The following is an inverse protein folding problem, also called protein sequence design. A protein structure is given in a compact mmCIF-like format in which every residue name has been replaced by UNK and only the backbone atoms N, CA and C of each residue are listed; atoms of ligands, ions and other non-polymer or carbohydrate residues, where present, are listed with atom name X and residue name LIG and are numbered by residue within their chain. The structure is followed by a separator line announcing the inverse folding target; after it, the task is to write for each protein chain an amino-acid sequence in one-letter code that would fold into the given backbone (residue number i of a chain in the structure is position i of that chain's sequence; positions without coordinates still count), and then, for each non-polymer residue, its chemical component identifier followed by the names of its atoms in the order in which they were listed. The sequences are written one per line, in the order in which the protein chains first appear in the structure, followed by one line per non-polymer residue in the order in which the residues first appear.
data_IF_499553307692
#
_entry.id   IF_499553307692
#
_cell.length_a   1.000
_cell.length_b   1.000
_cell.length_c   1.000
_cell.angle_alpha   90.00
_cell.angle_beta   90.00
_cell.angle_gamma   90.00
#
_symmetry.space_group_name_H-M   'P 1'
#
loop_
_entity.id
_entity.type
_entity.pdbx_description
1 polymer ?
#
# COMPACT_ATOMS: atom_id res chain seq x y z
N UNK A 1 7.08 -17.76 -16.30
CA UNK A 1 7.85 -17.55 -14.94
C UNK A 1 7.25 -16.50 -14.24
N UNK A 2 6.78 -17.06 -12.88
CA UNK A 2 5.99 -16.31 -11.97
C UNK A 2 7.09 -15.38 -11.57
N UNK A 3 6.45 -14.48 -10.49
CA UNK A 3 7.17 -13.34 -9.96
C UNK A 3 7.34 -13.86 -8.66
N UNK A 4 8.70 -13.41 -8.04
CA UNK A 4 9.47 -13.71 -6.71
C UNK A 4 8.96 -13.01 -5.65
N UNK A 5 8.83 -13.48 -4.27
CA UNK A 5 8.36 -12.86 -3.10
C UNK A 5 8.53 -11.40 -3.08
N UNK A 6 9.51 -10.96 -3.72
CA UNK A 6 10.24 -9.33 -3.38
C UNK A 6 9.34 -8.74 -4.50
N UNK A 7 8.90 -9.29 -5.62
CA UNK A 7 8.53 -8.58 -7.09
C UNK A 7 6.81 -8.02 -6.34
N UNK A 8 6.37 -9.72 -5.69
CA UNK A 8 4.62 -9.29 -5.59
C UNK A 8 4.70 -8.42 -4.35
N UNK A 9 5.54 -8.39 -3.44
CA UNK A 9 5.40 -7.37 -2.40
C UNK A 9 5.78 -5.84 -2.49
N UNK A 10 6.53 -5.25 -3.44
CA UNK A 10 6.52 -4.14 -4.26
C UNK A 10 5.31 -4.21 -5.24
N UNK A 11 4.72 -4.72 -5.72
CA UNK A 11 3.95 -5.00 -6.84
C UNK A 11 2.72 -4.22 -5.94
N UNK A 12 2.30 -4.93 -4.46
CA UNK A 12 1.44 -4.88 -3.99
C UNK A 12 1.48 -3.44 -3.33
N UNK A 13 2.65 -3.41 -2.46
CA UNK A 13 3.20 -1.78 -2.34
C UNK A 13 2.83 -0.66 -2.94
N UNK A 14 3.11 -0.29 -4.47
CA UNK A 14 2.73 -0.13 -5.89
C UNK A 14 1.03 0.19 -5.69
N UNK A 15 0.21 -0.63 -5.75
CA UNK A 15 -1.06 -0.52 -5.46
C UNK A 15 -1.58 -0.36 -5.20
N UNK A 16 -1.35 0.01 -3.52
CA UNK A 16 -1.37 0.69 -2.62
C UNK A 16 -1.56 1.91 -2.77
N UNK A 17 -0.23 2.25 -3.05
CA UNK A 17 0.25 3.49 -3.18
C UNK A 17 -0.93 4.11 -4.13
N UNK A 18 -0.87 3.49 -5.68
CA UNK A 18 -1.92 3.97 -6.95
C UNK A 18 -3.21 4.35 -5.93
N UNK A 19 -3.74 3.53 -5.60
CA UNK A 19 -5.01 3.72 -4.20
C UNK A 19 -4.72 4.68 -3.48
N UNK A 20 -4.38 5.04 -2.73
CA UNK A 20 -3.78 6.05 -1.91
C UNK A 20 -3.35 7.42 -2.52
N UNK A 21 -3.16 7.82 -3.70
CA UNK A 21 -3.29 8.95 -4.75
C UNK A 21 -4.22 8.97 -5.35
N UNK A 22 -5.58 7.81 -5.52
CA UNK A 22 -6.89 8.53 -6.39
C UNK A 22 -7.69 8.65 -4.91
N UNK A 23 -7.03 8.53 -3.44
CA UNK A 23 -8.10 8.75 -2.84
C UNK A 23 -7.62 10.36 -2.52
N UNK A 24 -6.73 10.97 -2.57
CA UNK A 24 -5.76 11.92 -2.72
C UNK A 24 -6.31 12.42 -3.88
N UNK A 25 -7.25 13.72 -3.99
CA UNK A 25 -7.74 14.37 -5.01
C UNK A 25 -6.22 15.70 -5.93
N UNK A 26 -5.41 15.51 -5.32
CA UNK A 26 -4.15 16.44 -5.34
C UNK A 26 -2.87 15.49 -4.86
N UNK A 27 -2.21 15.27 -5.84
CA UNK A 27 -0.97 14.70 -5.40
C UNK A 27 -0.05 16.34 -5.34
N UNK A 28 0.48 16.76 -4.17
CA UNK A 28 1.57 17.33 -4.29
C UNK A 28 3.18 17.07 -4.79
N UNK A 29 4.16 18.31 -5.48
CA UNK A 29 5.29 17.83 -5.43
C UNK A 29 6.19 17.15 -4.61
N UNK A 30 5.93 17.62 -3.52
CA UNK A 30 6.54 16.53 -2.33
C UNK A 30 6.31 15.27 -2.20
N UNK A 31 4.95 15.18 -3.02
CA UNK A 31 5.12 13.42 -2.37
C UNK A 31 5.76 12.74 -3.62
N UNK A 32 5.18 13.67 -4.55
CA UNK A 32 6.19 13.53 -5.98
C UNK A 32 7.63 13.13 -5.45
N UNK A 33 8.04 13.87 -5.33
CA UNK A 33 9.65 13.38 -4.51
C UNK A 33 9.71 12.42 -3.46
N UNK A 34 8.67 12.61 -2.79
CA UNK A 34 9.05 11.15 -1.61
C UNK A 34 8.83 9.55 -2.19
N UNK A 35 7.94 9.72 -3.40
CA UNK A 35 7.54 8.52 -3.92
C UNK A 35 8.46 8.10 -4.69
N UNK A 36 9.59 9.15 -5.38
CA UNK A 36 10.94 8.81 -6.07
C UNK A 36 12.14 8.67 -5.25
N UNK A 37 12.00 8.44 -3.92
CA UNK A 37 12.88 8.01 -3.21
C UNK A 37 12.48 6.68 -2.57
N UNK A 38 11.05 6.69 -2.63
CA UNK A 38 10.70 5.18 -1.87
C UNK A 38 10.78 4.14 -3.03
N UNK A 39 10.07 4.15 -4.25
CA UNK A 39 10.35 4.27 -5.44
C UNK A 39 10.84 4.38 -6.36
N UNK A 40 12.87 4.61 -6.72
CA UNK A 40 13.56 4.71 -7.66
C UNK A 40 13.06 4.31 -9.20
N UNK A 41 12.58 5.25 -10.22
CA UNK A 41 12.22 4.63 -11.00
C UNK A 41 13.43 3.83 -11.84
N UNK A 42 14.71 3.82 -11.65
CA UNK A 42 15.61 2.80 -11.98
C UNK A 42 15.37 1.41 -11.36
N UNK A 43 15.08 1.44 -10.27
CA UNK A 43 14.79 0.51 -9.66
C UNK A 43 13.68 -0.59 -10.36
N UNK A 44 12.37 0.14 -10.61
CA UNK A 44 11.25 0.21 -11.48
C UNK A 44 11.70 0.04 -12.75
N UNK A 45 12.01 0.40 -13.62
CA UNK A 45 12.75 -0.18 -14.74
C UNK A 45 13.52 -1.38 -14.85
N UNK A 46 14.13 -1.64 -13.97
CA UNK A 46 15.47 -2.93 -13.69
C UNK A 46 14.00 -3.86 -13.58
N UNK A 47 12.95 -4.11 -12.44
CA UNK A 47 12.41 -4.91 -12.34
C UNK A 47 10.89 -5.29 -13.20
N UNK A 48 11.31 -4.62 -14.94
CA UNK A 48 10.40 -4.37 -15.74
C UNK A 48 9.02 -3.47 -15.29
N UNK A 49 8.65 -3.35 -14.00
CA UNK A 49 7.18 -2.60 -13.54
C UNK A 49 7.68 -1.11 -13.89
N UNK A 50 8.69 -0.33 -14.57
CA UNK A 50 8.06 0.51 -15.62
C UNK A 50 8.83 0.57 -16.71
N UNK A 51 8.45 1.40 -17.85
CA UNK A 51 9.26 2.13 -18.74
C UNK A 51 10.38 3.90 -18.43
N UNK A 52 11.06 3.86 -19.64
CA UNK A 52 11.99 5.14 -18.77
C UNK A 52 11.56 6.27 -19.08
N UNK A 53 10.61 6.35 -19.50
CA UNK A 53 9.14 7.64 -19.26
C UNK A 53 8.91 7.72 -17.76
N UNK A 54 8.45 6.47 -17.25
CA UNK A 54 8.21 6.45 -16.09
C UNK A 54 6.47 5.96 -15.86
N UNK A 55 6.09 5.54 -17.80
CA UNK A 55 4.77 4.66 -17.60
C UNK A 55 5.14 2.73 -16.84
N UNK A 56 4.26 2.57 -16.73
CA UNK A 56 3.71 1.89 -15.92
C UNK A 56 3.71 0.22 -16.62
N UNK A 57 3.70 -0.71 -16.33
CA UNK A 57 3.80 -1.54 -17.53
C UNK A 57 2.75 -2.43 -17.33
N UNK A 58 2.70 -3.29 -18.27
CA UNK A 58 1.45 -4.34 -17.98
C UNK A 58 2.44 -5.36 -16.98
N UNK A 59 3.33 -5.92 -17.17
CA UNK A 59 3.94 -6.55 -15.83
C UNK A 59 3.75 -6.45 -14.73
N UNK A 60 3.84 -4.59 -13.97
CA UNK A 60 3.61 -4.15 -12.92
C UNK A 60 2.13 -5.02 -12.55
N UNK A 61 1.00 -4.47 -13.86
CA UNK A 61 -0.31 -4.96 -13.38
C UNK A 61 -0.33 -6.62 -12.96
N UNK A 62 0.27 -7.16 -13.83
CA UNK A 62 0.24 -8.79 -13.51
C UNK A 62 0.83 -8.99 -11.98
N UNK A 63 2.11 -8.60 -11.74
CA UNK A 63 2.35 -8.58 -10.66
C UNK A 63 1.38 -8.30 -9.36
N UNK A 64 0.73 -6.97 -9.44
CA UNK A 64 0.10 -6.91 -8.62
C UNK A 64 -0.97 -7.54 -8.60
N UNK A 65 -2.04 -7.94 -9.88
CA UNK A 65 -3.06 -9.41 -9.55
C UNK A 65 -2.21 -10.61 -9.11
N UNK A 66 -1.34 -11.22 -8.97
CA UNK A 66 -0.45 -11.72 -8.80
C UNK A 66 -0.60 -11.69 -7.38
N UNK A 67 0.00 -10.48 -6.54
CA UNK A 67 0.58 -10.33 -5.28
C UNK A 67 -1.60 -10.53 -4.54
N UNK A 68 -2.02 -9.82 -5.06
CA UNK A 68 -3.26 -10.17 -4.17
C UNK A 68 -3.78 -11.04 -3.55
N UNK A 69 -3.32 -12.40 -5.13
CA UNK A 69 -4.24 -13.43 -4.90
C UNK A 69 -2.85 -14.77 -3.90
N UNK A 70 -1.85 -14.45 -3.74
CA UNK A 70 -0.68 -15.28 -3.31
C UNK A 70 -0.26 -14.49 -2.21
N UNK A 71 -0.03 -13.59 -1.77
CA UNK A 71 0.83 -12.98 -0.50
C UNK A 71 0.08 -12.83 0.89
N UNK A 72 -1.63 -13.25 0.63
CA UNK A 72 -2.35 -13.66 1.75
C UNK A 72 -2.18 -14.65 2.22
N UNK A 73 -2.23 -16.25 1.53
CA UNK A 73 -1.32 -17.13 1.90
C UNK A 73 -0.30 -17.57 1.95
N UNK A 74 0.71 -16.79 1.34
CA UNK A 74 1.84 -16.92 1.53
C UNK A 74 2.52 -16.73 2.96
N UNK A 75 2.45 -15.11 2.91
CA UNK A 75 2.91 -14.37 4.13
C UNK A 75 2.61 -14.90 5.88
N UNK A 76 3.28 -14.80 6.60
CA UNK A 76 2.95 -15.08 8.14
C UNK A 76 2.13 -14.20 8.79
N UNK A 77 1.65 -13.69 9.73
CA UNK A 77 0.78 -12.97 10.48
C UNK A 77 1.94 -11.99 10.47
N UNK A 78 3.40 -12.43 10.73
CA UNK A 78 4.60 -11.13 11.18
C UNK A 78 4.77 -10.66 9.50
N UNK A 79 4.95 -10.84 8.94
CA UNK A 79 5.32 -10.60 7.56
C UNK A 79 4.17 -9.68 6.47
N UNK A 80 2.92 -10.63 7.08
CA UNK A 80 1.93 -9.36 6.77
C UNK A 80 1.77 -7.89 7.28
N UNK A 81 1.97 -7.51 8.58
CA UNK A 81 1.94 -6.25 9.17
C UNK A 81 3.28 -6.09 8.65
N UNK A 82 4.60 -6.26 8.59
CA UNK A 82 5.41 -5.51 7.49
C UNK A 82 5.30 -5.10 6.55
N UNK A 83 4.16 -5.62 5.86
CA UNK A 83 4.47 -5.28 4.97
C UNK A 83 2.94 -4.35 4.78
N UNK A 84 2.07 -4.01 5.74
CA UNK A 84 1.14 -3.29 6.21
C UNK A 84 1.71 -2.13 6.44
N UNK A 85 2.87 -2.49 7.31
CA UNK A 85 3.86 -1.19 8.03
C UNK A 85 4.27 -0.51 6.90
N UNK A 86 5.14 -0.68 5.77
CA UNK A 86 5.51 -0.66 4.42
C UNK A 86 4.74 0.33 3.87
N UNK A 87 3.15 -0.10 3.83
CA UNK A 87 2.12 1.35 3.55
C UNK A 87 1.74 2.05 4.11
N UNK A 88 1.68 1.61 5.94
CA UNK A 88 1.27 2.96 6.31
C UNK A 88 2.42 3.65 6.18
N UNK A 89 3.30 3.85 5.81
CA UNK A 89 4.69 4.11 6.36
C UNK A 89 4.44 5.37 4.71
N UNK A 90 3.77 4.80 3.60
CA UNK A 90 3.66 5.48 2.54
C UNK A 90 2.34 6.66 2.80
N UNK A 91 1.47 5.67 3.30
CA UNK A 91 0.19 6.94 3.67
C UNK A 91 0.88 8.01 4.65
N UNK A 92 1.52 7.93 5.37
CA UNK A 92 2.01 9.67 6.37
C UNK A 92 3.17 10.14 5.66
N UNK A 93 3.01 9.89 4.81
CA UNK A 93 4.55 10.88 4.12
C UNK A 93 4.44 11.88 4.00
N UNK A 94 3.33 12.66 3.93
CA UNK A 94 2.75 14.39 4.05
C UNK A 94 2.11 14.25 5.46
N UNK A 95 2.74 13.77 6.60
CA UNK A 95 2.40 14.25 8.12
C UNK A 95 1.04 14.50 8.67
N UNK A 96 -0.14 13.85 7.30
CA UNK A 96 -1.54 13.90 7.89
C UNK A 96 -1.60 12.34 7.55
N UNK A 97 -2.46 11.34 8.72
CA UNK A 97 -2.96 10.23 8.34
C UNK A 97 -4.18 10.42 8.61
N UNK A 98 -5.71 10.83 7.54
CA UNK A 98 -6.80 11.24 7.65
C UNK A 98 -7.38 9.78 7.35
N UNK A 99 -8.65 9.94 7.02
CA UNK A 99 -9.89 9.00 7.01
C UNK A 99 -10.25 8.52 5.70
N UNK A 100 -10.19 8.74 4.74
CA UNK A 100 -9.54 8.64 3.28
C UNK A 100 -7.87 7.40 3.59
N UNK A 101 -6.72 8.11 3.79
CA UNK A 101 -5.44 7.16 4.06
C UNK A 101 -6.25 5.78 4.91
N UNK A 102 -6.91 6.15 5.63
CA UNK A 102 -7.28 5.07 7.22
C UNK A 102 -7.99 4.26 6.00
N UNK A 103 -8.50 4.23 5.49
CA UNK A 103 -9.80 3.53 4.55
C UNK A 103 -8.90 2.70 3.22
N UNK A 104 -7.99 3.26 2.51
CA UNK A 104 -7.23 2.81 1.59
C UNK A 104 -6.41 1.59 2.29
N UNK A 105 -5.74 2.10 3.66
CA UNK A 105 -4.71 1.39 4.46
C UNK A 105 -5.67 -0.02 5.23
N UNK A 106 -7.23 0.12 5.05
CA UNK A 106 -7.83 -0.66 5.78
C UNK A 106 -8.11 -2.05 4.65
N UNK A 107 -8.66 -1.21 3.47
CA UNK A 107 -8.46 -2.22 2.43
C UNK A 107 -7.47 -2.50 1.83
N UNK A 108 -6.05 -2.18 2.35
CA UNK A 108 -5.00 -3.22 1.67
C UNK A 108 -4.39 -3.94 2.87
N UNK A 109 -4.56 -4.15 4.27
CA UNK A 109 -4.64 -4.84 5.42
C UNK A 109 -5.77 -6.06 4.96
N UNK A 110 -7.03 -6.12 4.58
CA UNK A 110 -8.35 -6.79 4.23
C UNK A 110 -7.41 -7.56 2.82
N UNK A 111 -6.75 -6.76 2.17
CA UNK A 111 -6.38 -7.57 0.69
C UNK A 111 -5.59 -8.47 1.18
N UNK A 112 -4.25 -8.30 2.14
CA UNK A 112 -3.50 -9.31 3.17
C UNK A 112 -4.32 -10.44 4.19
N UNK A 113 -5.43 -10.19 3.89
CA UNK A 113 -6.63 -11.49 4.82
C UNK A 113 -5.65 -11.25 6.17
N UNK A 114 -5.77 -9.99 6.92
CA UNK A 114 -5.14 -9.09 7.99
C UNK A 114 -6.57 -8.88 8.75
N UNK A 115 -7.06 -9.78 9.80
CA UNK A 115 -8.40 -9.56 10.28
C UNK A 115 -8.71 -8.04 11.48
N UNK A 116 -9.60 -7.19 10.97
CA UNK A 116 -9.69 -5.84 11.23
C UNK A 116 -9.43 -5.87 13.34
N UNK A 117 -9.80 -6.52 13.57
CA UNK A 117 -9.33 -6.31 14.92
C UNK A 117 -8.05 -6.63 15.50
N UNK A 118 -7.33 -6.93 14.57
CA UNK A 118 -5.49 -6.76 14.45
C UNK A 118 -5.57 -5.86 13.70
N UNK A 119 -5.98 -4.97 12.78
CA UNK A 119 -5.98 -3.84 11.96
C UNK A 119 -6.34 -2.60 13.00
N UNK A 120 -7.09 -2.73 13.45
CA UNK A 120 -7.36 -1.34 14.89
C UNK A 120 -5.93 -1.68 16.12
N UNK A 121 -5.83 -2.64 16.39
CA UNK A 121 -4.44 -2.76 17.46
C UNK A 121 -3.28 -1.94 16.16
N UNK A 122 -2.94 -2.71 14.75
CA UNK A 122 -2.02 -2.05 14.56
C UNK A 122 -1.70 -0.53 14.52
N UNK A 123 -3.16 0.02 14.35
CA UNK A 123 -3.52 1.73 14.32
C UNK A 123 -3.38 2.18 15.37
N UNK A 124 -3.63 2.00 16.43
CA UNK A 124 -3.61 2.29 18.03
C UNK A 124 -2.40 2.58 18.46
N UNK A 125 -1.21 1.32 17.93
CA UNK A 125 -0.01 1.62 18.74
C UNK A 125 1.00 2.67 18.14
N UNK A 126 0.34 3.01 16.72
CA UNK A 126 1.24 3.68 15.68
C UNK A 126 0.71 5.46 16.03
N UNK A 127 -0.37 5.33 17.47
CA UNK A 127 -1.08 6.80 17.27
C UNK A 127 -1.90 7.29 16.12
N UNK A 128 -2.38 6.21 15.66
CA UNK A 128 -3.68 6.69 14.75
C UNK A 128 -4.61 7.55 15.23
N UNK A 129 -5.13 8.51 14.61
CA UNK A 129 -6.42 9.19 15.10
C UNK A 129 -7.46 8.32 15.93
N UNK A 130 -7.43 9.01 16.89
CA UNK A 130 -8.83 8.44 17.99
C UNK A 130 -10.53 8.35 17.04
N UNK A 131 -10.65 7.01 17.02
CA UNK A 131 -11.83 6.68 16.20
C UNK A 131 -11.21 6.07 14.77
N UNK A 132 -9.74 5.89 14.78
CA UNK A 132 -9.61 5.42 12.97
C UNK A 132 -9.37 3.69 13.30
N UNK A 133 -10.86 2.87 13.65
CA UNK A 133 -10.86 1.73 13.85
C UNK A 133 -11.41 1.12 12.40
N UNK A 134 -11.34 0.09 11.98
CA UNK A 134 -12.16 -0.69 10.70
C UNK A 134 -13.89 -0.61 10.64
N UNK A 135 -14.14 -0.65 11.99
CA UNK A 135 -15.72 -0.29 11.81
C UNK A 135 -16.13 1.54 11.69
N UNK A 136 -15.46 2.54 12.05
CA UNK A 136 -15.54 3.82 11.45
C UNK A 136 -15.27 4.00 10.19
N UNK A 137 -13.97 3.60 9.96
CA UNK A 137 -13.43 4.09 8.51
C UNK A 137 -14.58 2.90 7.42
N UNK A 138 -15.22 2.02 7.20
CA UNK A 138 -16.58 1.70 7.01
C UNK A 138 -17.58 2.86 6.67
N UNK A 139 -17.97 3.38 7.67
CA UNK A 139 -18.82 3.81 7.78
C UNK A 139 -18.98 5.08 6.99
N UNK A 140 -17.80 5.70 6.69
CA UNK A 140 -17.23 6.97 6.03
C UNK A 140 -16.93 7.02 4.67
N UNK A 141 -16.88 5.56 4.12
CA UNK A 141 -16.67 5.60 2.47
C UNK A 141 -18.07 5.05 1.85
N UNK A 142 -19.54 5.23 2.87
CA UNK A 142 -21.03 4.60 2.73
C UNK A 142 -21.48 5.58 2.14
#
# INVERSE_FOLDING_TARGET
MGFDQEELELAFQLHVMDMLVQADLVTTQAERDHLERLFPLAMLIQRGFSEADGTRTDRLQDAAMEALEVLPSTLDGHQKLTLLDACYQLAISDRSFGMGEGGVLLMAARLLGIPDATFDDFVDRRGGPPGMTAAQLDREDG
#
